data_IF_560723045957
#
_entry.id   IF_560723045957
#
_cell.length_a   1.000
_cell.length_b   1.000
_cell.length_c   1.000
_cell.angle_alpha   90.00
_cell.angle_beta   90.00
_cell.angle_gamma   90.00
#
_symmetry.space_group_name_H-M   'P 1'
#
loop_
_entity.id
_entity.type
_entity.pdbx_description
1 polymer ?
#
# COMPACT_ATOMS: atom_id res chain seq x y z
N UNK A 1 -11.36 -16.25 -2.35
CA UNK A 1 -11.71 -14.99 -3.46
C UNK A 1 -10.42 -14.12 -3.86
N UNK A 2 -9.75 -14.13 -5.07
CA UNK A 2 -8.54 -13.86 -5.86
C UNK A 2 -8.38 -12.36 -5.33
N UNK A 3 -7.74 -11.81 -4.47
CA UNK A 3 -7.01 -10.59 -4.89
C UNK A 3 -6.14 -10.58 -5.79
N UNK A 4 -6.61 -10.24 -6.94
CA UNK A 4 -5.93 -9.93 -8.49
C UNK A 4 -5.06 -8.61 -8.24
N UNK A 5 -5.04 -7.86 -7.29
CA UNK A 5 -4.37 -6.35 -7.06
C UNK A 5 -3.20 -6.51 -5.73
N UNK A 6 -1.91 -5.82 -5.75
CA UNK A 6 -0.73 -6.44 -4.98
C UNK A 6 -1.63 -5.16 -3.90
N UNK A 7 -1.58 -5.69 -2.55
CA UNK A 7 -1.61 -4.56 -1.84
C UNK A 7 -0.40 -3.47 -2.13
N UNK A 8 -0.64 -2.04 -1.25
CA UNK A 8 0.40 -1.25 -1.15
C UNK A 8 1.20 -2.15 0.53
N UNK A 9 2.53 -1.62 0.23
CA UNK A 9 3.53 -1.85 1.56
C UNK A 9 2.35 -1.13 2.68
N UNK A 10 2.47 -1.51 4.11
CA UNK A 10 1.89 -0.50 5.23
C UNK A 10 0.94 -1.51 5.81
N UNK A 11 0.46 -0.65 6.73
CA UNK A 11 -0.17 -1.55 8.12
C UNK A 11 -1.69 -1.88 7.23
N UNK A 12 -2.22 -3.17 7.68
CA UNK A 12 -3.31 -3.67 7.55
C UNK A 12 -4.20 -4.24 8.63
N UNK A 13 -5.67 -3.31 9.03
CA UNK A 13 -6.13 -3.82 10.08
C UNK A 13 -7.47 -4.51 9.45
N UNK A 14 -8.22 -5.46 10.39
CA UNK A 14 -9.63 -5.95 10.07
C UNK A 14 -10.35 -5.55 10.73
N UNK A 15 -11.08 -4.62 11.06
CA UNK A 15 -12.32 -4.11 11.33
C UNK A 15 -14.03 -4.20 10.98
N UNK A 16 -14.70 -4.86 12.00
CA UNK A 16 -16.08 -4.58 11.94
C UNK A 16 -16.28 -6.21 10.62
N UNK A 17 -15.05 -7.09 10.36
CA UNK A 17 -15.41 -8.00 9.44
C UNK A 17 -14.77 -7.52 8.03
N UNK A 18 -14.45 -6.18 7.86
CA UNK A 18 -13.52 -6.03 6.78
C UNK A 18 -11.80 -5.58 6.94
N UNK A 19 -11.27 -5.65 5.88
CA UNK A 19 -9.52 -5.01 5.99
C UNK A 19 -9.70 -3.83 5.42
N UNK A 20 -9.08 -2.89 6.23
CA UNK A 20 -8.49 -1.62 5.70
C UNK A 20 -6.83 -1.11 5.61
N UNK A 21 -6.88 -0.92 4.72
CA UNK A 21 -5.38 0.24 5.20
C UNK A 21 -5.17 1.33 6.59
N UNK A 22 -4.03 1.41 7.05
CA UNK A 22 -3.87 1.84 8.09
C UNK A 22 -2.76 2.53 8.53
N UNK A 23 -3.10 3.24 9.19
CA UNK A 23 -1.54 3.67 10.28
C UNK A 23 -2.01 4.11 11.41
N UNK A 24 -0.85 3.18 12.47
CA UNK A 24 -1.02 2.51 13.76
C UNK A 24 -0.26 4.14 14.16
N UNK A 25 -1.12 4.74 15.62
CA UNK A 25 -0.69 6.01 15.72
C UNK A 25 -0.92 5.40 17.44
N UNK A 26 0.68 4.76 18.13
CA UNK A 26 0.08 4.72 19.36
C UNK A 26 -0.96 3.29 19.72
N UNK A 27 -2.14 3.82 20.66
CA UNK A 27 -3.31 3.08 20.65
C UNK A 27 -3.89 2.81 20.24
N UNK A 28 -4.17 4.06 18.79
CA UNK A 28 -5.33 4.29 17.84
C UNK A 28 -4.74 3.55 16.80
N UNK A 29 -5.92 3.63 16.09
CA UNK A 29 -6.06 3.17 14.72
C UNK A 29 -6.85 3.92 13.80
N UNK A 30 -6.08 4.54 12.61
CA UNK A 30 -6.50 5.13 11.84
C UNK A 30 -6.69 4.41 10.36
N UNK A 31 -8.17 3.61 10.13
CA UNK A 31 -8.57 2.82 9.06
C UNK A 31 -9.08 4.09 7.82
N UNK A 32 -8.72 3.56 6.84
CA UNK A 32 -9.21 4.36 5.38
C UNK A 32 -9.94 3.92 4.69
N UNK A 33 -10.86 4.18 4.29
CA UNK A 33 -11.85 4.13 2.93
C UNK A 33 -11.64 4.69 1.90
N UNK A 34 -11.33 4.29 0.60
CA UNK A 34 -10.73 4.77 -0.50
C UNK A 34 -11.81 4.85 -1.40
N UNK A 35 -12.15 5.90 -2.06
CA UNK A 35 -12.73 5.93 -3.17
C UNK A 35 -13.21 4.63 -4.03
N UNK A 36 -14.42 4.30 -4.62
CA UNK A 36 -14.72 2.81 -5.31
C UNK A 36 -14.78 1.91 -4.44
N UNK A 37 -14.32 1.90 -3.39
CA UNK A 37 -14.60 0.63 -2.27
C UNK A 37 -16.10 0.77 -1.72
N UNK A 38 -16.54 0.16 -1.20
CA UNK A 38 -17.48 0.41 -0.89
C UNK A 38 -18.21 0.95 0.22
N UNK A 39 -19.16 2.08 0.33
CA UNK A 39 -19.48 2.97 1.28
C UNK A 39 -19.68 2.46 3.08
N UNK A 40 -19.00 3.04 3.39
CA UNK A 40 -18.79 2.30 4.84
C UNK A 40 -19.48 3.83 6.24
N UNK A 41 -20.52 3.16 6.96
CA UNK A 41 -20.96 4.23 7.44
C UNK A 41 -20.09 4.78 9.09
N UNK A 42 -20.41 5.42 9.36
CA UNK A 42 -19.69 6.24 10.59
C UNK A 42 -18.06 6.57 10.09
N UNK A 43 -17.66 6.67 8.95
CA UNK A 43 -16.49 7.01 8.53
C UNK A 43 -16.02 8.48 8.17
N UNK A 44 -15.68 9.41 8.99
CA UNK A 44 -15.54 11.19 8.63
C UNK A 44 -14.81 11.12 6.96
N UNK A 45 -15.26 12.21 6.40
CA UNK A 45 -15.08 12.73 5.53
C UNK A 45 -13.30 13.00 5.48
N UNK A 46 -12.25 12.16 4.45
CA UNK A 46 -11.09 12.46 4.47
C UNK A 46 -10.83 14.48 3.60
N UNK A 47 -9.52 15.06 3.92
CA UNK A 47 -9.04 15.65 3.23
C UNK A 47 -8.16 15.49 1.92
N UNK A 48 -8.00 14.29 1.59
CA UNK A 48 -7.15 13.58 1.08
C UNK A 48 -8.06 12.70 0.09
N UNK A 49 -7.58 13.34 -1.52
CA UNK A 49 -8.58 12.89 -2.75
C UNK A 49 -8.89 11.59 -2.99
N UNK A 50 -8.08 10.54 -2.62
CA UNK A 50 -7.90 9.77 -2.84
C UNK A 50 -8.92 9.06 -1.69
N UNK A 51 -8.77 9.03 -0.62
CA UNK A 51 -9.65 8.37 0.59
C UNK A 51 -11.01 9.31 0.80
N UNK A 52 -11.69 8.20 0.43
CA UNK A 52 -13.12 8.67 1.02
C UNK A 52 -13.54 8.92 2.37
N UNK A 53 -13.19 8.41 3.38
CA UNK A 53 -13.29 8.50 4.80
C UNK A 53 -12.16 7.85 5.69
N UNK A 54 -12.07 8.16 7.07
CA UNK A 54 -11.39 7.57 7.79
C UNK A 54 -11.80 7.34 9.24
N UNK A 55 -11.89 6.91 9.97
CA UNK A 55 -12.24 6.79 11.10
C UNK A 55 -10.70 5.95 11.71
N UNK A 56 -11.13 6.39 13.63
CA UNK A 56 -9.92 6.43 14.59
C UNK A 56 -10.31 4.87 15.42
N UNK A 57 -9.99 3.93 15.62
CA UNK A 57 -10.50 2.87 16.14
C UNK A 57 -9.33 2.63 17.39
N UNK A 58 -9.46 2.22 19.05
CA UNK A 58 -8.52 1.43 19.47
C UNK A 58 -8.42 0.32 19.08
N UNK A 59 -6.70 -0.01 19.46
CA UNK A 59 -6.14 -0.95 18.91
C UNK A 59 -6.47 -2.06 19.01
N UNK A 60 -7.41 -2.07 20.20
CA UNK A 60 -8.08 -3.45 21.28
C UNK A 60 -9.50 -3.29 20.43
N UNK A 61 -9.90 -2.89 19.66
CA UNK A 61 -11.01 -2.89 19.14
C UNK A 61 -10.95 -3.92 17.54
N UNK A 62 -9.85 -3.80 17.26
CA UNK A 62 -9.07 -4.37 15.85
C UNK A 62 -9.43 -6.24 16.21
N UNK A 63 -10.17 -6.84 15.19
CA UNK A 63 -9.96 -8.43 14.54
C UNK A 63 -8.72 -8.53 14.79
N UNK A 64 -7.76 -7.84 13.66
CA UNK A 64 -6.88 -7.95 13.44
C UNK A 64 -5.78 -6.71 12.82
N UNK A 65 -4.55 -6.60 13.23
CA UNK A 65 -3.55 -5.83 12.93
C UNK A 65 -2.35 -6.46 12.27
N UNK A 66 -2.14 -5.88 10.70
CA UNK A 66 -0.46 -6.68 10.90
C UNK A 66 0.37 -5.53 9.86
N UNK A 67 1.38 -5.86 9.86
CA UNK A 67 2.56 -4.74 8.69
C UNK A 67 2.44 -5.64 7.67
N UNK A 68 2.23 -5.17 6.21
CA UNK A 68 1.93 -6.08 5.02
C UNK A 68 3.33 -5.49 4.44
N UNK A 69 4.39 -6.48 3.51
CA UNK A 69 5.36 -5.41 2.40
C UNK A 69 4.91 -6.60 1.29
N UNK A 70 5.21 -5.50 0.43
CA UNK A 70 4.76 -6.39 -0.59
C UNK A 70 5.39 -6.10 -2.10
N UNK A 71 6.51 -6.77 -2.52
CA UNK A 71 7.54 -6.37 -3.27
C UNK A 71 6.97 -7.07 -4.70
N UNK A 72 7.37 -6.49 -5.86
CA UNK A 72 7.35 -7.43 -7.20
C UNK A 72 8.45 -6.99 -7.81
N UNK A 73 8.73 -7.27 -9.62
CA UNK A 73 9.48 -7.19 -10.13
C UNK A 73 9.15 -6.24 -11.74
N UNK A 74 10.32 -5.28 -12.20
CA UNK A 74 9.52 -4.88 -13.34
C UNK A 74 10.86 -4.83 -14.32
N UNK A 75 11.10 -4.98 -15.49
CA UNK A 75 12.29 -5.48 -16.44
C UNK A 75 13.40 -6.45 -15.43
N UNK A 76 12.83 -6.98 -14.58
CA UNK A 76 13.84 -8.04 -13.60
C UNK A 76 14.55 -7.39 -12.84
N UNK A 77 13.87 -6.34 -12.62
CA UNK A 77 14.80 -5.47 -11.58
C UNK A 77 13.53 -5.69 -10.06
N UNK A 78 13.84 -5.12 -8.67
CA UNK A 78 12.68 -5.29 -7.81
C UNK A 78 12.56 -4.27 -7.11
N UNK A 79 11.21 -3.91 -6.97
CA UNK A 79 10.05 -3.04 -6.29
C UNK A 79 9.36 -3.38 -5.21
N UNK A 80 9.22 -2.55 -4.33
CA UNK A 80 8.32 -2.09 -2.97
C UNK A 80 7.22 -1.61 -3.57
N UNK A 81 5.96 -2.40 -3.48
CA UNK A 81 4.62 -1.28 -4.23
C UNK A 81 4.33 -0.63 -2.44
N UNK A 82 4.01 0.84 -2.84
CA UNK A 82 3.83 1.60 -2.32
C UNK A 82 2.25 2.34 -2.38
N UNK A 83 1.91 2.55 -3.61
CA UNK A 83 0.30 2.80 -3.96
C UNK A 83 -0.18 1.55 -5.28
N UNK A 84 -1.19 1.23 -4.92
CA UNK A 84 -2.01 1.02 -5.98
C UNK A 84 -3.25 1.84 -6.19
N UNK A 85 -3.71 1.45 -7.70
CA UNK A 85 -4.91 2.36 -8.22
C UNK A 85 -5.23 2.56 -9.58
N UNK A 86 -6.35 2.34 -10.24
CA UNK A 86 -6.82 2.51 -11.56
C UNK A 86 -5.23 1.81 -12.83
N UNK A 87 -5.58 0.72 -12.26
CA UNK A 87 -4.62 -0.30 -12.97
C UNK A 87 -2.83 0.33 -12.72
N UNK A 88 -2.67 0.78 -11.99
CA UNK A 88 -1.04 1.07 -11.82
C UNK A 88 -0.46 0.70 -10.62
N UNK A 89 0.38 0.84 -10.34
CA UNK A 89 1.01 0.47 -8.92
C UNK A 89 2.34 2.06 -9.04
N UNK A 90 2.03 2.33 -7.88
CA UNK A 90 3.31 3.04 -7.12
C UNK A 90 4.12 2.40 -6.88
N UNK A 91 5.78 2.46 -6.87
CA UNK A 91 6.93 1.53 -6.67
C UNK A 91 7.87 2.50 -6.17
N UNK A 92 8.81 1.79 -5.44
CA UNK A 92 10.07 2.38 -4.75
C UNK A 92 11.16 1.17 -5.03
N UNK A 93 11.88 1.72 -5.65
CA UNK A 93 13.05 0.78 -6.38
C UNK A 93 14.15 0.32 -5.08
N UNK A 94 14.20 -1.00 -4.79
CA UNK A 94 14.86 -1.94 -3.82
C UNK A 94 16.05 -2.77 -4.44
N UNK A 95 16.45 -2.17 -5.44
CA UNK A 95 17.69 -3.36 -6.17
C UNK A 95 18.92 -2.04 -6.37
N UNK A 96 19.95 -2.88 -6.71
CA UNK A 96 21.15 -2.43 -6.67
C UNK A 96 21.90 -1.53 -7.87
N UNK A 97 20.89 -1.43 -9.26
CA UNK A 97 21.11 -0.91 -10.17
C UNK A 97 20.90 0.92 -10.09
N UNK A 98 21.10 1.51 -9.41
CA UNK A 98 20.30 2.78 -9.41
C UNK A 98 20.02 4.04 -10.48
N UNK A 99 21.87 3.61 -11.07
CA UNK A 99 21.92 4.60 -12.22
C UNK A 99 21.22 3.91 -13.20
N UNK A 100 21.32 2.58 -13.32
CA UNK A 100 20.61 2.29 -14.76
C UNK A 100 18.60 2.78 -14.60
N UNK A 101 18.39 2.58 -13.45
CA UNK A 101 16.83 2.37 -12.91
C UNK A 101 16.46 3.78 -13.53
N UNK A 102 16.78 4.91 -12.74
CA UNK A 102 16.65 5.94 -13.17
C UNK A 102 16.95 7.17 -14.68
N UNK A 103 17.26 5.73 -15.52
CA UNK A 103 17.33 6.16 -16.93
C UNK A 103 16.12 5.32 -17.19
N UNK A 104 15.60 4.84 -17.09
CA UNK A 104 14.31 4.16 -17.74
C UNK A 104 12.65 5.02 -17.33
N UNK A 105 12.01 4.52 -18.59
CA UNK A 105 10.50 5.47 -18.45
C UNK A 105 9.84 4.97 -17.22
N UNK A 106 9.08 6.42 -16.70
CA UNK A 106 8.34 6.15 -15.69
C UNK A 106 8.74 6.51 -14.30
N UNK A 107 10.29 5.90 -14.34
CA UNK A 107 10.98 6.32 -13.16
C UNK A 107 12.27 7.75 -12.64
N UNK A 108 11.51 8.39 -11.57
CA UNK A 108 12.38 9.01 -10.71
C UNK A 108 13.24 9.28 -9.73
N UNK A 109 14.68 10.08 -10.07
CA UNK A 109 15.17 9.81 -9.02
C UNK A 109 14.68 11.01 -7.73
N UNK A 110 14.34 11.28 -6.77
CA UNK A 110 13.45 11.66 -5.72
C UNK A 110 14.81 11.96 -4.32
N UNK A 111 15.56 11.56 -4.42
CA UNK A 111 16.86 11.50 -3.34
C UNK A 111 18.32 10.67 -3.67
N UNK A 112 19.41 10.44 -2.96
CA UNK A 112 20.36 10.25 -3.21
C UNK A 112 20.63 8.83 -3.57
N UNK A 113 19.69 8.18 -2.61
CA UNK A 113 19.51 6.43 -3.24
C UNK A 113 18.13 6.20 -3.82
N UNK A 114 17.32 7.08 -3.90
CA UNK A 114 15.44 6.86 -4.14
C UNK A 114 15.33 6.68 -4.79
N UNK A 115 14.74 5.79 -5.55
CA UNK A 115 13.64 5.83 -7.08
C UNK A 115 12.38 5.51 -6.78
N UNK A 116 11.71 6.65 -7.55
CA UNK A 116 10.29 5.98 -7.64
C UNK A 116 10.00 5.87 -8.67
N UNK A 117 8.88 5.25 -9.02
CA UNK A 117 8.00 4.78 -10.32
C UNK A 117 6.49 4.57 -10.43
N UNK A 118 5.61 5.00 -11.36
CA UNK A 118 4.58 4.56 -11.09
C UNK A 118 4.76 3.32 -12.71
N UNK A 119 4.57 2.81 -12.53
CA UNK A 119 4.08 1.19 -13.74
C UNK A 119 2.57 0.85 -13.95
N UNK A 120 2.89 0.54 -15.17
CA UNK A 120 1.06 -0.83 -15.57
C UNK A 120 1.08 -1.71 -14.54
N UNK A 121 0.32 -1.91 -14.12
CA UNK A 121 -0.19 -3.25 -13.23
C UNK A 121 0.33 -4.37 -13.89
N UNK A 122 -0.07 -4.23 -15.39
CA UNK A 122 0.13 -5.34 -16.16
C UNK A 122 1.61 -5.60 -16.82
N UNK A 123 2.76 -5.11 -16.06
CA UNK A 123 3.73 -5.26 -16.68
C UNK A 123 4.77 -5.74 -15.84
N UNK A 124 3.86 -5.78 -14.17
CA UNK A 124 5.02 -6.24 -13.05
C UNK A 124 4.32 -7.87 -12.77
N UNK A 125 5.82 -8.59 -12.09
CA UNK A 125 5.76 -9.77 -12.31
C UNK A 125 6.36 -10.34 -10.67
N UNK A 126 6.28 -11.56 -10.55
CA UNK A 126 6.93 -11.71 -9.33
C UNK A 126 6.59 -10.99 -7.89
N UNK A 127 4.78 -10.69 -7.44
CA UNK A 127 4.19 -9.72 -6.40
C UNK A 127 4.46 -11.28 -5.49
N UNK A 128 4.97 -10.41 -4.23
CA UNK A 128 5.46 -11.16 -3.04
C UNK A 128 4.64 -10.19 -2.01
N UNK A 129 3.78 -11.00 -1.11
CA UNK A 129 3.37 -10.42 0.06
C UNK A 129 4.06 -11.01 1.36
N UNK A 130 4.96 -10.62 2.20
CA UNK A 130 5.00 -10.68 3.81
C UNK A 130 4.22 -9.92 4.74
N UNK A 131 3.57 -10.95 5.20
CA UNK A 131 2.74 -10.34 6.38
C UNK A 131 3.17 -10.74 7.65
N UNK A 132 3.65 -9.34 8.48
CA UNK A 132 3.92 -9.46 9.75
C UNK A 132 2.91 -9.21 10.98
N UNK A 133 1.95 -10.25 11.05
CA UNK A 133 0.86 -9.95 12.26
C UNK A 133 1.48 -9.46 13.26
N UNK A 134 0.79 -8.84 13.75
CA UNK A 134 0.88 -7.28 15.10
C UNK A 134 -0.15 -7.69 16.21
N UNK A 135 0.34 -7.78 17.32
CA UNK A 135 -0.78 -7.90 18.71
C UNK A 135 -1.72 -6.74 18.81
N UNK A 136 -2.90 -7.12 18.58
CA UNK A 136 -4.19 -5.82 18.77
C UNK A 136 -4.29 -4.96 19.93
#
# INVERSE_FOLDING_TARGET
MSRNHPRATGHYATFQGREYHATVKNSDVILRSYRGEPEVLDFVPSRIAAVQGIRTVPRSELEKLSFVRTVCRWKGEPFMVVGVGDGYVDVFYIGSRGEWIVQQPGIVRTGKLEAHGRLQFAEITDIYEFVDPLAP
#
